data_IF_525334451762
#
_entry.id   IF_525334451762
#
_cell.length_a   1.000
_cell.length_b   1.000
_cell.length_c   1.000
_cell.angle_alpha   90.00
_cell.angle_beta   90.00
_cell.angle_gamma   90.00
#
_symmetry.space_group_name_H-M   'P 1'
#
loop_
_entity.id
_entity.type
_entity.pdbx_description
1 polymer ?
#
# COMPACT_ATOMS: atom_id res chain seq x y z
N UNK A 1 -15.55 3.25 2.55
CA UNK A 1 -16.15 1.96 1.13
C UNK A 1 -15.31 3.36 0.20
N UNK A 2 -14.24 2.89 -1.00
CA UNK A 2 -14.24 3.50 -1.33
C UNK A 2 -13.93 3.11 -2.73
N UNK A 3 -14.90 3.88 -3.46
CA UNK A 3 -15.48 3.50 -5.28
C UNK A 3 -14.71 4.83 -6.03
N UNK A 4 -14.42 4.11 -6.99
CA UNK A 4 -13.58 5.20 -8.25
C UNK A 4 -14.38 4.82 -9.74
N UNK A 5 -15.12 6.12 -10.04
CA UNK A 5 -16.41 5.93 -11.19
C UNK A 5 -15.47 6.31 -12.55
N UNK A 6 -15.37 5.82 -13.49
CA UNK A 6 -14.99 6.27 -14.98
C UNK A 6 -13.68 7.09 -14.95
N UNK A 7 -12.83 6.60 -14.39
CA UNK A 7 -11.37 7.34 -13.70
C UNK A 7 -10.40 7.33 -15.37
N UNK A 8 -10.57 8.77 -15.11
CA UNK A 8 -10.14 9.32 -16.26
C UNK A 8 -8.56 10.01 -15.99
N UNK A 9 -7.56 9.94 -16.42
CA UNK A 9 -6.61 10.40 -16.25
C UNK A 9 -5.53 10.83 -17.70
N UNK A 10 -4.73 11.85 -18.20
CA UNK A 10 -3.89 12.14 -18.78
C UNK A 10 -2.68 12.97 -18.20
N UNK A 11 -1.38 12.72 -18.63
CA UNK A 11 -0.66 13.37 -18.10
C UNK A 11 0.29 14.20 -19.66
N UNK A 12 0.04 15.25 -19.69
CA UNK A 12 0.12 15.86 -21.35
C UNK A 12 -0.61 15.32 -22.81
N UNK A 13 -0.09 14.47 -23.38
CA UNK A 13 -0.73 13.66 -24.49
C UNK A 13 -1.03 12.34 -24.28
N UNK A 14 -0.28 11.93 -22.94
CA UNK A 14 -0.07 10.16 -22.31
C UNK A 14 -1.34 10.18 -21.86
N UNK A 15 -2.28 9.36 -22.26
CA UNK A 15 -3.19 8.45 -21.37
C UNK A 15 -3.13 7.51 -20.56
N UNK A 16 -3.22 7.72 -18.97
CA UNK A 16 -2.65 7.07 -17.88
C UNK A 16 -3.53 6.05 -17.09
N UNK A 17 -5.23 6.80 -17.48
CA UNK A 17 -6.29 6.36 -16.83
C UNK A 17 -7.23 6.46 -17.54
N UNK A 18 -8.11 5.08 -18.25
CA UNK A 18 -8.87 5.25 -19.23
C UNK A 18 -10.54 4.85 -18.90
N UNK A 19 -11.03 5.41 -17.91
CA UNK A 19 -12.20 5.06 -17.78
C UNK A 19 -12.50 4.05 -16.40
N UNK A 20 -11.55 3.73 -15.65
CA UNK A 20 -10.79 2.88 -14.52
C UNK A 20 -12.40 2.72 -13.64
N UNK A 21 -12.82 2.09 -13.37
CA UNK A 21 -14.13 1.79 -12.45
C UNK A 21 -13.23 0.50 -11.44
N UNK A 22 -13.39 1.30 -10.24
CA UNK A 22 -13.13 0.02 -8.73
C UNK A 22 -13.82 0.16 -7.18
N UNK A 23 -14.53 -0.78 -7.28
CA UNK A 23 -15.52 -0.58 -6.11
C UNK A 23 -14.45 -1.50 -5.07
N UNK A 24 -14.11 -1.06 -4.07
CA UNK A 24 -13.06 -1.82 -3.25
C UNK A 24 -14.30 -2.48 -1.99
N UNK A 25 -13.81 -3.38 -1.19
CA UNK A 25 -14.34 -3.99 -0.13
C UNK A 25 -14.42 -3.30 1.48
N UNK A 26 -15.31 -3.22 2.06
CA UNK A 26 -15.58 -2.50 3.09
C UNK A 26 -14.37 -2.53 4.02
N UNK A 27 -13.56 -3.73 4.06
CA UNK A 27 -12.39 -4.15 5.14
C UNK A 27 -12.07 -5.27 4.22
N UNK A 28 -10.48 -5.32 4.71
CA UNK A 28 -9.54 -6.26 3.72
C UNK A 28 -8.78 -5.76 2.97
N UNK A 29 -7.76 -6.64 1.96
CA UNK A 29 -6.66 -6.39 1.51
C UNK A 29 -7.53 -6.00 0.21
N UNK A 30 -7.82 -5.72 -0.64
CA UNK A 30 -7.23 -5.53 -2.30
C UNK A 30 -6.20 -4.87 -2.88
N UNK A 31 -5.65 -5.97 -3.75
CA UNK A 31 -4.22 -6.13 -4.22
C UNK A 31 -4.60 -4.90 -5.38
N UNK A 32 -3.87 -4.21 -5.97
CA UNK A 32 -3.56 -4.03 -7.31
C UNK A 32 -2.37 -4.36 -7.79
N UNK A 33 -2.69 -5.10 -8.98
CA UNK A 33 -1.32 -5.82 -9.30
C UNK A 33 -1.68 -5.26 -11.02
N UNK A 34 -0.05 -5.17 -11.59
CA UNK A 34 -0.02 -4.49 -13.01
C UNK A 34 1.80 -4.42 -13.27
N UNK A 35 1.77 -4.20 -14.35
CA UNK A 35 3.12 -3.71 -14.82
C UNK A 35 3.70 -2.31 -14.31
N UNK A 36 4.54 -1.75 -14.52
CA UNK A 36 5.11 -0.64 -14.02
C UNK A 36 4.84 0.21 -15.26
N UNK A 37 4.27 1.48 -14.45
CA UNK A 37 3.73 2.87 -15.87
C UNK A 37 2.64 1.96 -15.92
N UNK A 38 1.20 1.30 -15.54
CA UNK A 38 -0.04 1.29 -16.18
C UNK A 38 -1.17 2.07 -15.53
N UNK A 39 -0.23 2.36 -14.67
CA UNK A 39 -1.47 3.63 -13.81
C UNK A 39 -1.31 3.18 -12.10
N UNK A 40 -0.84 2.35 -11.76
CA UNK A 40 -1.20 1.99 -10.27
C UNK A 40 -1.25 3.05 -9.60
N UNK A 41 -0.15 3.91 -9.08
CA UNK A 41 0.57 4.69 -8.30
C UNK A 41 -0.14 6.26 -8.79
N UNK A 42 -0.38 6.16 -10.01
CA UNK A 42 -1.29 7.81 -10.25
C UNK A 42 -2.74 6.95 -9.84
N UNK A 43 -3.66 5.84 -9.30
CA UNK A 43 -4.64 5.61 -9.08
C UNK A 43 -5.30 5.52 -7.55
N UNK A 44 -4.04 5.48 -7.66
CA UNK A 44 -3.70 5.71 -5.47
C UNK A 44 -3.36 6.58 -5.15
N UNK A 45 -3.15 8.06 -5.67
CA UNK A 45 -2.85 9.10 -5.66
C UNK A 45 -4.27 9.96 -5.89
N UNK A 46 -5.03 9.51 -6.61
CA UNK A 46 -6.48 9.51 -7.06
C UNK A 46 -7.39 9.46 -5.73
N UNK A 47 -6.93 7.69 -5.31
CA UNK A 47 -7.57 7.71 -4.28
C UNK A 47 -7.57 8.71 -2.95
N UNK A 48 -6.34 9.05 -2.85
CA UNK A 48 -6.03 9.85 -1.46
C UNK A 48 -6.37 10.97 -1.39
N UNK A 49 -6.69 11.85 -2.73
CA UNK A 49 -6.90 13.07 -2.99
C UNK A 49 -6.00 13.90 -2.98
N UNK A 50 -4.80 13.26 -3.69
CA UNK A 50 -3.73 14.21 -3.65
C UNK A 50 -3.00 14.10 -5.31
N UNK A 51 -4.28 14.01 -5.91
CA UNK A 51 -3.97 13.72 -7.61
C UNK A 51 -5.62 14.13 -8.01
N UNK A 52 -5.90 15.11 -8.69
CA UNK A 52 -7.55 15.12 -9.49
C UNK A 52 -7.40 14.49 -10.54
N UNK A 53 -8.38 13.40 -10.89
CA UNK A 53 -8.60 13.00 -12.17
C UNK A 53 -9.02 14.01 -13.30
N UNK A 54 -8.62 14.14 -14.19
CA UNK A 54 -9.17 14.66 -15.51
C UNK A 54 -11.25 14.76 -15.85
N UNK A 55 -11.44 12.91 -15.63
CA UNK A 55 -13.35 13.33 -15.07
C UNK A 55 -13.04 12.10 -14.40
N UNK A 56 -14.56 11.94 -14.27
CA UNK A 56 -14.78 10.64 -13.03
C UNK A 56 -15.30 10.94 -11.37
N UNK A 57 -15.46 9.69 -10.79
CA UNK A 57 -15.53 10.04 -9.35
C UNK A 57 -15.15 9.68 -8.55
N UNK A 58 -14.53 10.23 -7.13
CA UNK A 58 -14.23 9.30 -6.30
C UNK A 58 -14.82 9.43 -5.20
N UNK A 59 -15.35 8.44 -4.41
CA UNK A 59 -16.11 8.37 -3.36
C UNK A 59 -15.54 7.88 -2.10
N UNK A 60 -14.55 8.51 -1.74
CA UNK A 60 -13.89 8.46 -0.64
C UNK A 60 -13.82 9.89 0.35
N UNK A 61 -13.42 10.06 1.70
CA UNK A 61 -12.49 11.35 2.05
C UNK A 61 -11.28 11.19 2.48
N UNK A 62 -10.68 12.10 2.00
CA UNK A 62 -9.17 11.96 2.08
C UNK A 62 -8.94 12.23 3.69
N UNK A 63 -9.60 12.82 4.55
CA UNK A 63 -9.18 12.65 5.88
C UNK A 63 -9.25 11.29 6.24
N UNK A 64 -10.32 10.42 5.92
CA UNK A 64 -10.19 8.92 6.24
C UNK A 64 -9.38 7.80 5.78
N UNK A 65 -8.25 8.77 4.88
CA UNK A 65 -7.52 7.89 4.34
C UNK A 65 -6.22 8.37 4.79
N UNK A 66 -5.02 6.51 5.20
CA UNK A 66 -3.74 7.04 5.22
C UNK A 66 -3.09 6.76 3.62
N UNK A 67 -1.55 7.09 3.66
CA UNK A 67 -1.25 6.67 2.26
C UNK A 67 0.43 6.52 3.30
N UNK A 68 1.18 5.07 2.60
CA UNK A 68 2.07 4.92 2.52
C UNK A 68 2.79 5.11 1.10
N UNK A 69 3.69 5.46 0.72
CA UNK A 69 4.16 6.09 -0.10
C UNK A 69 5.55 4.73 -0.53
N UNK A 70 5.75 4.70 -1.82
CA UNK A 70 7.06 3.82 -2.10
C UNK A 70 8.28 4.21 -1.43
N UNK A 71 8.80 6.14 -1.90
CA UNK A 71 9.46 6.72 -0.83
C UNK A 71 8.77 7.07 0.52
N UNK A 72 8.94 6.49 1.94
CA UNK A 72 8.70 6.96 3.12
C UNK A 72 8.47 8.31 3.51
N UNK A 73 8.83 9.08 2.57
CA UNK A 73 8.99 10.78 2.70
C UNK A 73 8.70 11.30 4.14
N UNK A 74 9.89 10.83 5.17
CA UNK A 74 9.90 11.51 6.41
C UNK A 74 10.90 12.93 6.10
N UNK A 75 10.53 13.46 6.79
CA UNK A 75 10.82 14.66 7.12
C UNK A 75 12.51 14.95 7.67
N UNK A 76 13.43 14.92 6.76
CA UNK A 76 14.55 15.17 7.02
C UNK A 76 15.23 15.59 8.29
N UNK A 77 14.67 16.83 8.91
CA UNK A 77 14.81 17.94 9.79
C UNK A 77 14.53 17.46 11.13
N UNK A 78 13.30 16.40 10.93
CA UNK A 78 12.96 15.63 12.39
C UNK A 78 13.30 14.87 12.83
N UNK A 79 13.42 14.38 13.76
CA UNK A 79 13.63 13.11 14.40
C UNK A 79 12.60 11.71 14.04
N UNK A 80 12.80 10.87 14.14
CA UNK A 80 11.44 9.58 13.62
C UNK A 80 10.81 9.81 14.43
N UNK A 81 10.76 10.26 16.04
CA UNK A 81 9.74 10.55 16.86
C UNK A 81 8.61 11.67 17.17
N UNK A 82 9.42 12.42 16.21
CA UNK A 82 8.79 14.17 15.60
C UNK A 82 7.60 13.62 14.27
N UNK A 83 8.43 12.95 13.41
CA UNK A 83 7.45 12.17 11.94
C UNK A 83 6.74 11.63 12.75
N UNK A 84 6.61 10.80 13.19
CA UNK A 84 5.41 10.13 13.89
C UNK A 84 4.38 10.81 14.62
N UNK A 85 5.01 11.61 15.12
CA UNK A 85 3.86 12.85 16.11
C UNK A 85 2.71 13.11 15.21
N UNK A 86 3.18 13.77 13.98
CA UNK A 86 2.61 14.15 13.03
C UNK A 86 1.12 13.86 12.77
N UNK A 87 1.18 12.29 13.12
CA UNK A 87 0.22 11.63 12.49
C UNK A 87 -0.90 11.67 13.81
N UNK A 88 -0.58 12.23 14.71
CA UNK A 88 -1.09 12.24 15.87
C UNK A 88 -1.96 13.47 16.16
N UNK A 89 -2.87 13.59 16.93
CA UNK A 89 -3.82 15.20 16.76
C UNK A 89 -3.08 16.12 17.91
N UNK A 90 -3.37 17.13 17.14
CA UNK A 90 -2.29 18.43 17.75
C UNK A 90 -2.08 18.59 19.31
N UNK A 91 -3.28 17.96 20.20
CA UNK A 91 -3.65 18.31 21.56
C UNK A 91 -3.70 16.93 22.51
N UNK A 92 -3.27 15.68 21.92
CA UNK A 92 -2.68 14.87 22.60
C UNK A 92 -1.57 14.84 23.17
N UNK A 93 -1.74 14.43 24.55
CA UNK A 93 -0.83 14.67 25.95
C UNK A 93 0.18 14.20 25.07
N UNK A 94 1.40 14.70 25.32
CA UNK A 94 3.15 14.11 25.54
C UNK A 94 3.17 12.69 25.87
N UNK A 95 2.19 12.67 26.54
CA UNK A 95 2.83 10.95 28.04
C UNK A 95 1.95 10.27 26.63
N UNK A 96 0.78 10.27 26.28
CA UNK A 96 -0.14 9.79 25.25
C UNK A 96 0.86 9.40 24.18
N UNK A 97 0.97 10.39 23.44
CA UNK A 97 1.64 9.99 22.12
C UNK A 97 3.20 9.72 22.35
N UNK A 98 3.89 9.67 23.07
CA UNK A 98 5.28 8.56 23.22
C UNK A 98 4.45 7.49 23.70
N UNK A 99 3.72 6.85 24.59
CA UNK A 99 3.17 5.80 24.42
C UNK A 99 2.82 5.51 23.02
N UNK A 100 2.10 5.83 22.02
CA UNK A 100 1.35 5.45 20.75
C UNK A 100 2.62 5.35 20.00
N UNK A 101 3.67 6.12 19.79
CA UNK A 101 4.73 5.84 18.90
C UNK A 101 5.55 5.00 19.26
N UNK A 102 5.75 4.35 20.46
CA UNK A 102 6.59 3.22 20.81
C UNK A 102 5.90 2.08 20.55
N UNK A 103 4.79 2.15 20.79
CA UNK A 103 4.11 0.92 19.87
C UNK A 103 3.77 1.15 19.21
N UNK A 104 3.66 2.15 18.16
CA UNK A 104 3.87 2.04 16.74
C UNK A 104 5.13 1.57 16.08
N UNK A 105 5.97 1.96 16.80
CA UNK A 105 7.61 1.66 16.20
C UNK A 105 7.92 -0.23 16.66
N UNK A 106 6.82 -0.84 18.03
CA UNK A 106 7.11 -1.63 18.56
C UNK A 106 6.26 -3.05 17.38
N UNK A 107 4.83 -2.13 16.07
CA UNK A 107 4.45 -2.82 15.45
C UNK A 107 5.24 -3.14 14.18
N UNK A 108 5.83 -2.32 14.06
CA UNK A 108 6.74 -2.52 12.54
C UNK A 108 8.17 -2.91 13.28
N UNK A 109 8.31 -3.95 14.14
CA UNK A 109 9.66 -4.40 14.78
C UNK A 109 10.70 -3.44 14.51
N UNK A 110 10.46 -2.21 15.15
CA UNK A 110 11.59 -1.49 15.03
C UNK A 110 11.43 -0.88 16.67
N UNK A 111 13.09 -0.78 17.03
CA UNK A 111 12.92 -0.24 18.82
C UNK A 111 12.59 0.70 19.33
N UNK A 112 12.32 0.90 20.46
CA UNK A 112 11.23 2.72 20.97
C UNK A 112 12.63 3.61 21.40
N UNK A 113 13.82 3.11 20.90
CA UNK A 113 15.08 4.02 21.29
C UNK A 113 15.34 4.83 19.78
N UNK A 114 14.79 4.26 18.81
CA UNK A 114 14.94 4.82 17.41
C UNK A 114 14.15 5.84 17.54
N UNK A 115 13.27 6.02 17.79
CA UNK A 115 12.52 7.44 18.18
C UNK A 115 13.42 8.85 18.36
N UNK A 116 14.41 8.57 18.71
CA UNK A 116 15.46 9.66 19.07
C UNK A 116 16.84 10.27 17.56
N UNK A 117 16.27 8.70 16.72
CA UNK A 117 17.22 9.16 15.06
C UNK A 117 16.36 10.44 14.20
N UNK A 118 17.72 10.65 13.74
CA UNK A 118 17.46 11.20 12.21
C UNK A 118 17.24 10.40 11.62
N UNK A 119 16.24 10.27 10.15
CA UNK A 119 15.98 10.10 8.89
C UNK A 119 17.66 9.51 8.07
N UNK A 120 18.41 10.48 8.33
CA UNK A 120 19.78 9.89 7.58
C UNK A 120 20.20 8.66 8.26
N UNK A 121 19.91 8.19 9.71
CA UNK A 121 20.78 7.42 10.66
C UNK A 121 19.90 5.72 10.19
N UNK A 122 18.86 6.02 9.10
CA UNK A 122 18.16 5.06 9.18
C UNK A 122 18.54 3.79 8.01
N UNK A 123 18.28 2.48 7.43
CA UNK A 123 18.80 2.26 6.33
C UNK A 123 17.52 2.14 5.53
N UNK A 124 16.89 2.04 4.35
CA UNK A 124 15.92 2.31 3.56
C UNK A 124 14.67 1.54 4.23
N UNK A 125 14.61 0.24 4.69
CA UNK A 125 14.22 -0.85 5.01
C UNK A 125 13.61 -0.35 6.44
N UNK A 126 14.26 0.38 7.20
CA UNK A 126 14.03 1.07 8.36
C UNK A 126 12.87 2.50 8.24
N UNK A 127 13.87 3.21 7.07
CA UNK A 127 12.42 4.24 7.12
C UNK A 127 11.37 3.61 6.61
N UNK A 128 11.68 2.77 5.32
CA UNK A 128 10.00 2.26 5.25
C UNK A 128 8.94 2.13 6.38
N UNK A 129 9.50 1.43 7.58
CA UNK A 129 8.77 0.60 8.08
C UNK A 129 8.19 1.97 9.37
N UNK A 130 8.97 3.53 9.50
CA UNK A 130 8.54 3.84 9.84
C UNK A 130 6.93 5.11 9.14
N UNK A 131 7.54 4.78 8.00
CA UNK A 131 6.45 5.68 7.19
C UNK A 131 5.50 4.83 7.17
N UNK A 132 5.18 3.19 7.39
CA UNK A 132 3.88 2.31 7.75
C UNK A 132 3.51 2.80 9.24
N UNK A 133 4.58 2.77 10.59
CA UNK A 133 4.55 3.27 11.44
C UNK A 133 3.76 4.43 11.48
N UNK A 134 3.96 5.55 10.86
CA UNK A 134 2.75 6.65 10.48
C UNK A 134 1.61 6.89 10.27
N UNK A 135 1.61 5.70 8.97
CA UNK A 135 -0.02 5.58 8.59
C UNK A 135 -0.92 4.83 9.72
N UNK A 136 -0.04 3.83 10.60
CA UNK A 136 -0.84 3.41 11.30
C UNK A 136 -1.19 3.82 12.26
N UNK A 137 -0.61 5.08 13.08
CA UNK A 137 -1.10 5.98 14.27
C UNK A 137 -2.08 6.69 13.78
N UNK A 138 -2.22 6.95 12.41
CA UNK A 138 -3.60 7.96 12.44
C UNK A 138 -5.02 6.75 12.24
N UNK A 139 -4.53 5.73 12.95
CA UNK A 139 -5.99 4.42 12.43
C UNK A 139 -6.91 4.46 11.71
N UNK A 140 -6.46 4.98 10.05
CA UNK A 140 -7.16 5.08 9.27
C UNK A 140 -8.69 4.05 9.05
N UNK A 141 -9.44 4.19 8.17
CA UNK A 141 -10.31 3.94 7.71
C UNK A 141 -10.19 3.31 6.38
N UNK A 142 -9.49 3.80 5.50
CA UNK A 142 -8.99 3.58 4.15
C UNK A 142 -7.20 3.62 4.84
N UNK A 143 -6.68 2.35 3.96
CA UNK A 143 -5.01 2.34 4.15
C UNK A 143 -4.97 2.43 2.63
N UNK A 144 -3.64 3.44 2.16
CA UNK A 144 -3.51 3.50 0.53
C UNK A 144 -2.67 3.07 0.52
N UNK A 145 -1.34 2.05 -0.12
CA UNK A 145 -0.09 1.40 -0.05
C UNK A 145 0.72 1.61 -1.37
N UNK A 146 1.36 2.12 -1.65
CA UNK A 146 2.12 1.93 -2.81
C UNK A 146 3.89 0.69 -2.59
N UNK A 147 3.74 0.17 -3.02
CA UNK A 147 5.03 -0.67 -2.88
C UNK A 147 6.16 -0.36 -1.62
N UNK A 148 4.80 -0.83 -0.20
CA UNK A 148 5.16 -0.54 0.77
C UNK A 148 6.45 -1.09 1.59
N UNK A 149 7.05 -2.59 1.02
CA UNK A 149 7.75 -2.94 1.15
C UNK A 149 8.91 -4.07 0.26
N UNK A 150 8.70 -3.05 -0.61
CA UNK A 150 10.21 -3.10 -1.76
C UNK A 150 11.30 -3.05 -1.52
N UNK A 151 11.44 -2.13 -0.41
CA UNK A 151 12.95 -1.94 0.29
C UNK A 151 13.25 -3.11 1.79
N UNK A 152 12.78 -3.69 1.95
CA UNK A 152 12.61 -4.67 3.03
C UNK A 152 13.32 -5.73 2.80
N UNK A 153 14.31 -6.85 3.59
CA UNK A 153 14.51 -8.32 3.35
C UNK A 153 13.31 -9.36 3.45
N UNK A 154 13.49 -10.52 2.78
CA UNK A 154 12.56 -11.49 3.00
C UNK A 154 11.78 -11.50 3.82
N UNK A 155 12.39 -11.79 5.24
CA UNK A 155 11.65 -12.33 6.66
C UNK A 155 10.94 -11.01 7.30
N UNK A 156 11.62 -9.45 7.59
CA UNK A 156 10.85 -8.91 7.69
C UNK A 156 10.31 -8.43 7.11
N UNK A 157 9.70 -8.29 5.36
CA UNK A 157 8.64 -8.49 4.53
C UNK A 157 7.58 -8.88 5.25
N UNK A 158 7.97 -10.72 4.97
CA UNK A 158 6.67 -11.59 5.82
C UNK A 158 6.35 -11.13 7.12
N UNK A 159 6.66 -10.90 8.25
CA UNK A 159 6.07 -10.73 9.73
C UNK A 159 5.08 -9.49 9.15
N UNK A 160 5.44 -8.29 8.61
CA UNK A 160 4.52 -7.18 8.07
C UNK A 160 3.50 -7.26 7.68
N UNK A 161 3.43 -8.37 6.13
CA UNK A 161 2.72 -8.64 5.46
C UNK A 161 1.40 -9.23 6.68
N UNK A 162 2.22 -9.94 7.11
CA UNK A 162 0.91 -11.06 8.36
C UNK A 162 0.08 -10.29 9.08
N UNK A 163 1.31 -9.00 9.72
CA UNK A 163 0.50 -7.82 10.50
C UNK A 163 -0.46 -7.02 10.06
N UNK A 164 0.23 -6.72 8.94
CA UNK A 164 -0.81 -5.91 8.03
C UNK A 164 -2.58 -6.22 7.65
N UNK A 165 -1.89 -7.82 7.35
CA UNK A 165 -3.57 -8.79 6.97
C UNK A 165 -4.11 -9.00 8.13
N UNK A 166 -3.61 -8.82 9.23
CA UNK A 166 -4.24 -8.86 10.43
C UNK A 166 -5.13 -7.47 10.93
N UNK A 167 -4.38 -6.71 10.73
CA UNK A 167 -4.65 -5.25 11.18
C UNK A 167 -6.14 -4.48 9.86
N UNK A 168 -5.96 -5.33 8.90
CA UNK A 168 -7.10 -4.64 7.34
C UNK A 168 -7.94 -5.60 7.57
N UNK A 169 -8.84 -6.36 8.77
CA UNK A 169 -9.82 -7.28 8.78
C UNK A 169 -10.98 -6.21 8.86
N UNK A 170 -11.11 -5.29 9.96
CA UNK A 170 -11.97 -4.31 9.92
C UNK A 170 -11.93 -2.95 9.03
N UNK A 171 -10.67 -3.15 8.72
CA UNK A 171 -10.30 -1.73 7.29
C UNK A 171 -9.84 -1.82 6.64
N UNK A 172 -10.56 -0.96 5.53
CA UNK A 172 -9.93 -1.18 3.99
C UNK A 172 -8.39 -0.65 3.87
N UNK A 173 -7.96 -1.81 3.04
CA UNK A 173 -6.25 -1.41 2.40
C UNK A 173 -6.39 -1.55 0.56
N UNK A 174 -6.09 -0.94 0.06
CA UNK A 174 -5.88 -0.59 -1.32
C UNK A 174 -4.27 -0.84 -1.26
N UNK A 175 -4.17 -1.93 -1.76
CA UNK A 175 -2.40 -2.43 -1.35
C UNK A 175 -1.48 -2.64 -3.11
N UNK A 176 -0.77 -1.41 -3.61
CA UNK A 176 -0.18 -1.42 -4.55
C UNK A 176 0.77 -2.17 -4.88
N UNK A 177 1.53 -3.09 -5.90
CA UNK A 177 2.37 -3.96 -6.08
C UNK A 177 2.58 -4.65 -7.04
N UNK A 178 3.84 -4.67 -7.81
CA UNK A 178 4.17 -5.76 -9.35
C UNK A 178 4.43 -7.24 -8.70
N UNK A 179 4.73 -7.80 -7.77
CA UNK A 179 5.20 -9.29 -6.70
C UNK A 179 3.63 -10.01 -6.90
N UNK A 180 3.53 -11.07 -7.84
CA UNK A 180 2.43 -11.59 -7.71
C UNK A 180 1.85 -12.23 -6.13
N UNK A 181 3.33 -12.94 -5.60
CA UNK A 181 3.57 -13.58 -4.89
C UNK A 181 3.17 -12.47 -3.65
N UNK A 182 3.48 -11.71 -3.71
CA UNK A 182 3.42 -10.64 -2.38
C UNK A 182 1.75 -10.56 -2.26
N UNK A 183 0.84 -10.07 -3.75
CA UNK A 183 -0.35 -10.00 -3.57
C UNK A 183 -1.34 -11.30 -2.95
N UNK A 184 -0.56 -12.75 -3.41
CA UNK A 184 -0.96 -13.49 -2.87
C UNK A 184 -1.03 -14.07 -1.28
N UNK A 185 -0.35 -13.05 -0.90
CA UNK A 185 0.28 -13.45 0.67
C UNK A 185 -1.06 -12.07 1.28
N UNK A 186 -1.28 -11.00 0.79
CA UNK A 186 -1.44 -10.36 1.82
C UNK A 186 -3.15 -10.14 1.05
N UNK A 187 -3.74 -10.94 0.06
CA UNK A 187 -4.76 -9.79 -0.64
C UNK A 187 -6.13 -11.02 -0.49
N UNK A 188 -7.10 -10.35 0.11
CA UNK A 188 -8.63 -11.07 -0.58
C UNK A 188 -8.56 -10.73 -1.34
N UNK A 189 -8.26 -10.09 -2.08
CA UNK A 189 -8.75 -9.38 -3.73
C UNK A 189 -7.93 -9.04 -4.38
N UNK A 190 -7.64 -9.87 -6.22
CA UNK A 190 -6.32 -8.96 -6.61
C UNK A 190 -7.40 -8.26 -7.78
N UNK A 191 -6.94 -7.03 -8.22
CA UNK A 191 -7.34 -6.56 -9.35
C UNK A 191 -6.29 -6.58 -10.49
N UNK A 192 -6.61 -7.13 -11.55
CA UNK A 192 -5.11 -6.99 -12.22
C UNK A 192 -5.34 -5.56 -13.32
N UNK A 193 -4.28 -4.93 -13.18
CA UNK A 193 -4.48 -3.40 -13.82
C UNK A 193 -3.28 -3.82 -15.32
N UNK A 194 -4.17 -3.62 -16.30
CA UNK A 194 -3.64 -3.30 -17.86
C UNK A 194 -3.77 -1.93 -18.66
N UNK A 195 -3.28 -1.09 -19.19
CA UNK A 195 -3.28 -0.45 -20.02
C UNK A 195 -4.25 0.81 -19.28
N UNK A 196 -4.36 1.17 -18.12
CA UNK A 196 -4.66 2.12 -17.71
C UNK A 196 -6.53 1.71 -16.96
N UNK A 197 -6.89 0.44 -17.09
CA UNK A 197 -8.24 0.33 -16.56
C UNK A 197 -7.84 -1.47 -15.63
N UNK A 198 -9.05 -1.78 -15.32
CA UNK A 198 -9.12 -2.89 -14.58
C UNK A 198 -9.33 -3.99 -15.58
N UNK A 199 -8.53 -5.11 -15.68
CA UNK A 199 -8.23 -6.17 -16.57
C UNK A 199 -9.02 -6.96 -16.05
N UNK A 200 -8.85 -7.56 -14.80
CA UNK A 200 -9.34 -8.64 -14.12
C UNK A 200 -9.51 -8.27 -12.74
N UNK A 201 -10.43 -9.13 -12.11
CA UNK A 201 -10.76 -9.32 -10.58
C UNK A 201 -10.74 -11.03 -10.17
N UNK A 202 -10.02 -11.11 -8.96
CA UNK A 202 -9.82 -12.42 -8.36
C UNK A 202 -10.39 -11.83 -7.14
N UNK A 203 -11.00 -13.29 -6.10
CA UNK A 203 -11.05 -13.36 -5.32
C UNK A 203 -10.65 -14.58 -4.57
N UNK A 204 -10.03 -14.27 -3.40
CA UNK A 204 -9.59 -15.09 -1.90
C UNK A 204 -9.45 -16.95 -2.97
N UNK A 205 -11.02 -17.08 -2.94
CA UNK A 205 -11.31 -18.35 -3.48
C UNK A 205 -10.56 -18.91 -5.29
N UNK A 206 -9.74 -17.89 -5.41
CA UNK A 206 -9.93 -18.24 -6.66
C UNK A 206 -8.02 -18.43 -6.53
N UNK A 207 -7.41 -18.48 -5.64
CA UNK A 207 -6.12 -18.18 -4.85
C UNK A 207 -5.74 -19.02 -3.39
N UNK A 208 -6.95 -20.02 -3.25
CA UNK A 208 -6.83 -20.15 -1.56
C UNK A 208 -5.65 -21.14 -1.36
N UNK A 209 -5.85 -22.10 -2.31
CA UNK A 209 -5.13 -23.47 -2.22
C UNK A 209 -3.46 -22.97 -3.64
N UNK A 210 -2.92 -23.50 -3.35
CA UNK A 210 -0.99 -23.86 -3.65
C UNK A 210 -1.18 -24.24 -5.45
N UNK A 211 -1.95 -25.09 -5.71
CA UNK A 211 -2.09 -25.19 -7.27
C UNK A 211 -3.11 -24.27 -7.91
N UNK A 212 -4.11 -23.79 -6.86
CA UNK A 212 -4.79 -22.45 -7.80
C UNK A 212 -3.73 -21.13 -7.90
N UNK A 213 -3.08 -21.17 -7.11
CA UNK A 213 -2.22 -20.12 -7.20
C UNK A 213 -1.04 -20.05 -8.34
N UNK A 214 -1.00 -21.43 -8.37
CA UNK A 214 0.40 -21.61 -9.76
C UNK A 214 -0.25 -21.22 -10.88
N UNK A 215 -1.46 -22.02 -10.99
CA UNK A 215 -2.59 -21.89 -12.35
C UNK A 215 -2.48 -20.32 -12.34
N UNK A 216 -2.86 -19.67 -11.95
CA UNK A 216 -3.27 -18.58 -11.77
C UNK A 216 -2.36 -17.69 -11.68
N UNK A 217 -1.07 -17.50 -11.44
CA UNK A 217 0.23 -17.08 -11.69
C UNK A 217 0.50 -17.01 -12.91
N UNK A 218 -0.04 -18.47 -13.96
CA UNK A 218 0.35 -18.36 -15.05
C UNK A 218 0.02 -17.64 -16.08
N UNK A 219 -1.06 -17.54 -15.60
CA UNK A 219 -2.69 -16.46 -16.57
C UNK A 219 -2.34 -14.98 -16.54
N UNK A 220 -1.64 -14.82 -15.09
CA UNK A 220 -2.14 -13.23 -14.91
C UNK A 220 -0.72 -13.25 -15.51
N UNK A 221 0.83 -14.14 -15.84
CA UNK A 221 1.97 -13.30 -16.60
C UNK A 221 1.65 -13.74 -17.58
N UNK A 222 0.91 -14.46 -18.52
CA UNK A 222 0.60 -14.65 -19.77
C UNK A 222 -0.16 -13.04 -20.21
N UNK A 223 -1.44 -12.96 -19.38
CA UNK A 223 -2.25 -11.80 -19.46
C UNK A 223 -1.43 -10.23 -19.42
N UNK A 224 -0.75 -10.20 -18.35
CA UNK A 224 0.41 -8.79 -18.78
C UNK A 224 1.52 -9.10 -19.54
N UNK A 225 1.35 -9.42 -19.88
CA UNK A 225 3.08 -10.19 -21.21
C UNK A 225 3.91 -9.76 -20.56
N UNK A 226 4.13 -10.37 -18.93
CA UNK A 226 5.66 -10.46 -18.42
C UNK A 226 6.00 -11.38 -18.23
N UNK A 227 7.46 -11.39 -18.36
CA UNK A 227 8.19 -12.72 -18.60
C UNK A 227 8.61 -13.47 -17.52
N UNK A 228 8.02 -14.61 -17.01
CA UNK A 228 8.71 -15.11 -15.42
C UNK A 228 10.16 -14.96 -15.83
N UNK A 229 10.31 -14.11 -13.98
CA UNK A 229 11.71 -14.08 -13.61
C UNK A 229 11.76 -15.52 -13.09
N UNK A 230 12.65 -16.00 -13.82
CA UNK A 230 13.17 -17.47 -13.48
C UNK A 230 13.61 -16.95 -12.04
N UNK A 231 13.20 -17.92 -10.66
CA UNK A 231 13.29 -17.67 -9.23
C UNK A 231 14.49 -18.43 -9.73
N UNK A 232 15.93 -17.63 -8.95
CA UNK A 232 17.14 -18.38 -9.03
C UNK A 232 16.88 -18.92 -7.21
N UNK A 233 16.64 -19.66 -6.99
CA UNK A 233 16.46 -20.35 -5.73
C UNK A 233 18.51 -21.00 -5.80
N UNK A 234 18.60 -19.45 -4.72
CA UNK A 234 20.09 -19.71 -3.91
C UNK A 234 19.78 -19.29 -2.92
#
# INVERSE_FOLDING_TARGET
MLILEDIRKAFGAKPVLQGLGLELAPSGVTCLLGPSGCGKSTLLRIAAGLESPDSGLVHARPEDCAVVFQDPRLLPWLTVGENLRLALPAMLPSREAAAGIEAALAMVELPPALSRAMPRELSGGMAQRVGVARALLRRPRIMLMDEPFAALDAMTRRNLQDMLRALMKDALCLFVTHDINEAFRVAERICVMHEGGVARIFENSDFAAPEQRSELKKRIVSQLGLKEKEGRED
#
